data_IF_348413852939
#
_entry.id   IF_348413852939
#
_cell.length_a   1.000
_cell.length_b   1.000
_cell.length_c   1.000
_cell.angle_alpha   90.00
_cell.angle_beta   90.00
_cell.angle_gamma   90.00
#
_symmetry.space_group_name_H-M   'P 1'
#
loop_
_entity.id
_entity.type
_entity.pdbx_description
1 polymer ?
#
# COMPACT_ATOMS: atom_id res chain seq x y z
N UNK A 1 -0.79 -5.17 29.86
CA UNK A 1 -0.70 -4.54 28.22
C UNK A 1 -0.65 -3.56 27.86
N UNK A 2 -0.08 -2.89 27.33
CA UNK A 2 0.65 -1.39 26.75
C UNK A 2 -0.34 -0.96 25.47
N UNK A 3 -1.62 -0.09 25.17
CA UNK A 3 -2.01 -0.49 23.68
C UNK A 3 -1.87 1.07 23.45
N UNK A 4 -0.97 2.01 24.08
CA UNK A 4 -0.37 3.26 23.50
C UNK A 4 0.57 3.00 22.05
N UNK A 5 0.46 3.56 21.38
CA UNK A 5 1.65 3.83 20.04
C UNK A 5 2.67 3.90 20.75
N UNK A 6 4.07 3.58 19.71
CA UNK A 6 5.07 4.21 20.23
C UNK A 6 5.82 5.71 19.66
N UNK A 7 6.24 6.40 19.85
CA UNK A 7 6.54 7.93 19.20
C UNK A 7 7.09 7.59 17.88
N UNK A 8 7.36 6.72 17.34
CA UNK A 8 7.68 6.34 16.05
C UNK A 8 6.72 5.62 15.28
N UNK A 9 5.56 4.65 16.05
CA UNK A 9 4.20 4.94 15.06
C UNK A 9 3.51 6.14 15.29
N UNK A 10 3.50 6.86 16.24
CA UNK A 10 2.82 8.32 16.38
C UNK A 10 3.46 9.44 15.53
N UNK A 11 4.70 9.27 15.35
CA UNK A 11 5.28 10.07 13.48
C UNK A 11 4.60 9.79 12.56
N UNK A 12 4.67 8.08 12.31
CA UNK A 12 3.96 7.46 10.89
C UNK A 12 2.64 7.89 10.69
N UNK A 13 1.82 7.91 12.07
CA UNK A 13 0.43 8.30 11.93
C UNK A 13 0.14 10.14 11.54
N UNK A 14 1.32 10.70 12.01
CA UNK A 14 0.45 12.26 11.91
C UNK A 14 1.26 12.04 10.55
N UNK A 15 2.28 11.77 9.99
CA UNK A 15 2.85 11.90 8.48
C UNK A 15 1.72 11.42 7.64
N UNK A 16 1.09 10.51 8.04
CA UNK A 16 0.19 10.00 7.05
C UNK A 16 -1.20 10.63 7.21
N UNK A 17 -1.75 11.05 8.62
CA UNK A 17 -2.49 11.93 8.29
C UNK A 17 -2.61 13.08 7.92
N UNK A 18 -1.52 13.84 7.77
CA UNK A 18 -1.07 15.08 6.81
C UNK A 18 -1.45 15.12 5.96
N UNK A 19 -0.89 14.01 5.00
CA UNK A 19 -1.13 13.93 3.70
C UNK A 19 -2.53 13.77 3.30
N UNK A 20 -3.34 12.67 4.23
CA UNK A 20 -4.59 12.38 3.83
C UNK A 20 -5.66 13.37 3.97
N UNK A 21 -5.73 14.54 5.10
CA UNK A 21 -5.94 16.03 5.00
C UNK A 21 -5.50 16.70 3.79
N UNK A 22 -4.49 16.99 3.59
CA UNK A 22 -3.77 18.17 2.66
C UNK A 22 -3.67 17.87 1.60
N UNK A 23 -3.93 16.15 1.00
CA UNK A 23 -3.90 16.10 -0.48
C UNK A 23 -4.92 14.92 -0.93
N UNK A 24 -5.54 14.14 0.27
CA UNK A 24 -6.00 13.10 -0.30
C UNK A 24 -7.84 14.09 -0.30
N UNK A 25 -7.72 14.65 0.95
CA UNK A 25 -9.49 15.21 1.26
C UNK A 25 -10.22 16.41 0.56
N UNK A 26 -9.24 17.28 -0.61
CA UNK A 26 -9.40 17.85 -1.14
C UNK A 26 -9.74 17.27 -2.85
N UNK A 27 -10.90 17.10 -2.96
CA UNK A 27 -11.41 16.52 -4.43
C UNK A 27 -11.88 15.05 -4.11
N UNK A 28 -11.40 14.22 -3.01
CA UNK A 28 -11.78 12.64 -2.31
C UNK A 28 -13.31 12.42 -3.56
N UNK A 29 -14.73 13.52 -2.88
CA UNK A 29 -15.65 13.09 -3.51
C UNK A 29 -16.09 13.70 -4.72
N UNK A 30 -14.98 14.58 -5.64
CA UNK A 30 -15.12 14.48 -7.15
C UNK A 30 -14.62 12.94 -7.74
N UNK A 31 -13.49 12.83 -7.15
CA UNK A 31 -12.60 11.06 -7.58
C UNK A 31 -13.79 10.44 -7.38
N UNK A 32 -14.52 10.43 -6.57
CA UNK A 32 -15.74 8.76 -6.19
C UNK A 32 -16.85 8.99 -7.28
N UNK A 33 -17.44 10.84 -7.33
CA UNK A 33 -18.45 10.82 -7.98
C UNK A 33 -17.84 10.32 -9.68
N UNK A 34 -16.47 10.75 -9.98
CA UNK A 34 -16.18 10.42 -11.42
C UNK A 34 -15.51 9.09 -11.82
N UNK A 35 -15.64 8.02 -10.90
CA UNK A 35 -14.84 6.62 -10.68
C UNK A 35 -13.33 7.17 -11.32
N UNK A 36 -12.93 8.07 -11.10
CA UNK A 36 -10.93 7.94 -11.47
C UNK A 36 -10.03 8.05 -10.59
N UNK A 37 -9.21 7.24 -11.11
CA UNK A 37 -7.96 6.89 -10.19
C UNK A 37 -7.10 8.04 -10.69
N UNK A 38 -6.20 8.55 -9.83
CA UNK A 38 -5.32 9.51 -9.85
C UNK A 38 -3.96 8.96 -9.31
N UNK A 39 -3.53 8.43 -10.03
CA UNK A 39 -1.91 8.44 -10.66
C UNK A 39 -0.84 9.24 -9.65
N UNK A 40 -1.22 10.41 -9.82
CA UNK A 40 -0.41 11.33 -9.34
C UNK A 40 -0.60 11.28 -7.26
N UNK A 41 -1.92 11.12 -6.98
CA UNK A 41 -1.91 10.93 -6.01
C UNK A 41 -0.82 9.10 -5.22
N UNK A 42 -1.41 8.26 -6.03
CA UNK A 42 -0.75 7.14 -5.51
C UNK A 42 1.22 7.26 -5.92
N UNK A 43 1.65 8.31 -6.57
CA UNK A 43 3.04 8.54 -6.62
C UNK A 43 3.66 9.24 -5.64
N UNK A 44 2.48 10.16 -5.18
CA UNK A 44 3.15 10.91 -3.86
C UNK A 44 2.93 9.87 -2.62
N UNK A 45 2.09 8.71 -2.46
CA UNK A 45 2.01 7.86 -1.54
C UNK A 45 3.52 6.85 -1.66
N UNK A 46 3.81 6.68 -3.19
CA UNK A 46 5.01 6.02 -3.19
C UNK A 46 6.37 7.27 -2.89
N UNK A 47 6.56 8.85 -3.08
CA UNK A 47 7.71 9.59 -2.29
C UNK A 47 7.80 9.38 -1.08
N UNK A 48 6.73 9.37 -0.03
CA UNK A 48 6.49 9.00 1.11
C UNK A 48 7.19 7.86 1.39
N UNK A 49 7.37 6.93 0.95
CA UNK A 49 7.57 5.75 1.24
C UNK A 49 6.89 4.29 1.61
N UNK A 50 5.45 5.01 1.66
CA UNK A 50 4.18 4.18 2.67
C UNK A 50 4.50 2.98 1.56
N UNK A 51 4.36 2.81 0.20
CA UNK A 51 4.54 1.64 -0.98
C UNK A 51 5.48 0.06 -0.30
N UNK A 52 7.01 0.69 0.60
CA UNK A 52 7.96 -0.09 1.22
C UNK A 52 8.30 -0.13 2.17
N UNK A 53 6.56 0.09 3.42
CA UNK A 53 6.72 0.02 4.96
C UNK A 53 7.45 -1.00 5.66
N UNK A 54 6.87 -2.46 5.17
CA UNK A 54 7.41 -3.35 5.91
C UNK A 54 8.96 -4.43 5.22
N UNK A 55 9.21 -3.79 4.21
CA UNK A 55 9.88 -4.60 2.88
C UNK A 55 11.80 -3.91 3.85
N UNK A 56 12.34 -4.61 3.51
CA UNK A 56 14.12 -4.38 4.24
C UNK A 56 14.43 -2.89 3.32
N UNK A 57 15.34 -2.29 4.39
CA UNK A 57 16.26 -1.34 3.89
C UNK A 57 17.10 -1.27 2.41
N UNK A 58 17.74 -2.66 2.31
CA UNK A 58 18.50 -3.64 1.38
C UNK A 58 17.67 -3.41 -0.37
N UNK A 59 16.47 -3.37 0.10
CA UNK A 59 15.40 -3.32 -0.85
C UNK A 59 14.92 -1.87 -1.80
N UNK A 60 14.92 -0.96 -0.59
CA UNK A 60 14.98 0.50 -0.67
C UNK A 60 13.68 0.41 0.53
N UNK A 61 13.14 -0.35 0.78
CA UNK A 61 11.94 -0.46 1.77
C UNK A 61 12.16 0.43 2.92
N UNK A 62 11.58 0.37 3.76
CA UNK A 62 11.11 1.29 5.31
C UNK A 62 11.80 0.26 6.00
N UNK A 63 11.65 -0.57 6.04
CA UNK A 63 12.23 -1.91 7.36
C UNK A 63 11.14 -1.55 8.60
N UNK A 64 10.06 -0.98 8.66
CA UNK A 64 8.90 -0.80 9.49
C UNK A 64 8.42 -2.32 9.52
N UNK A 65 6.83 -2.18 10.47
CA UNK A 65 6.62 -3.41 10.83
C UNK A 65 4.81 -3.18 10.02
N UNK A 66 4.40 -4.28 10.24
CA UNK A 66 2.69 -4.54 9.87
C UNK A 66 2.04 -3.64 10.90
N UNK A 67 2.48 -3.39 12.05
CA UNK A 67 1.38 -2.40 12.89
C UNK A 67 1.87 -0.85 12.20
N UNK A 68 3.22 -0.42 11.44
CA UNK A 68 3.06 0.93 11.03
C UNK A 68 2.31 0.49 9.68
N UNK A 69 2.60 -0.68 8.42
CA UNK A 69 1.85 -0.32 7.57
C UNK A 69 0.00 -0.18 8.06
N UNK A 70 -0.37 -0.82 8.76
CA UNK A 70 -2.19 -0.71 9.42
C UNK A 70 -2.16 0.35 10.08
N UNK A 71 -1.51 1.05 10.59
CA UNK A 71 -1.68 3.15 10.61
C UNK A 71 -1.69 3.63 9.33
N UNK A 72 -0.91 3.53 8.59
CA UNK A 72 -0.90 4.03 7.20
C UNK A 72 -2.47 3.49 6.11
N UNK A 73 -2.84 2.62 6.74
CA UNK A 73 -3.90 1.96 5.46
C UNK A 73 -5.21 2.65 6.39
N UNK A 74 -5.02 2.72 7.96
CA UNK A 74 -5.79 3.54 8.76
C UNK A 74 -6.05 4.73 7.96
N UNK A 75 -5.04 5.38 8.48
CA UNK A 75 -5.14 6.91 7.66
C UNK A 75 -5.56 7.68 6.43
N UNK A 76 -4.92 6.86 5.71
CA UNK A 76 -5.70 7.17 4.24
C UNK A 76 -7.06 6.75 4.36
N UNK A 77 -6.99 5.13 4.91
CA UNK A 77 -8.93 5.13 4.60
C UNK A 77 -9.79 5.94 5.27
N UNK A 78 -9.34 6.63 6.23
CA UNK A 78 -10.12 7.78 6.92
C UNK A 78 -10.91 9.13 6.59
N UNK A 79 -10.08 9.03 5.29
CA UNK A 79 -10.38 10.01 3.95
C UNK A 79 -10.79 9.41 2.69
N UNK A 80 -9.73 8.80 1.82
CA UNK A 80 -10.18 8.23 0.50
C UNK A 80 -10.02 6.85 1.13
N UNK A 81 -11.07 5.89 0.65
CA UNK A 81 -10.89 4.08 1.01
C UNK A 81 -10.04 3.70 -0.12
N UNK A 82 -10.03 4.20 -1.24
CA UNK A 82 -10.21 4.19 -2.87
C UNK A 82 -8.29 3.92 -2.24
N UNK A 83 -7.89 5.10 -2.14
CA UNK A 83 -6.24 5.47 -1.80
C UNK A 83 -6.04 4.47 -1.04
N UNK A 84 -6.50 4.11 -0.03
CA UNK A 84 -5.85 3.34 1.31
C UNK A 84 -6.04 1.43 0.47
N UNK A 85 -7.42 1.16 -0.33
CA UNK A 85 -7.21 0.23 -1.10
C UNK A 85 -6.03 -0.36 -1.94
N UNK A 86 -6.14 0.73 -2.83
CA UNK A 86 -5.02 0.95 -3.66
C UNK A 86 -3.46 0.46 -2.70
N UNK A 87 -3.10 1.21 -1.55
CA UNK A 87 -1.64 0.69 -1.10
C UNK A 87 -1.75 -0.63 -0.45
N UNK A 88 -2.67 -0.98 -0.01
CA UNK A 88 -3.34 -2.04 0.69
C UNK A 88 -2.72 -3.84 -0.36
N UNK A 89 -3.76 -3.56 -1.54
CA UNK A 89 -3.31 -4.43 -2.45
C UNK A 89 -2.48 -4.64 -3.17
N UNK A 90 -1.63 -2.81 -3.64
CA UNK A 90 -0.20 -2.83 -3.94
C UNK A 90 0.88 -3.69 -3.09
N UNK A 91 0.76 -3.59 -2.08
CA UNK A 91 1.69 -3.69 -0.94
C UNK A 91 1.53 -5.71 -0.56
N UNK A 92 0.49 -5.47 0.07
CA UNK A 92 0.49 -6.81 0.67
C UNK A 92 -0.63 -8.20 -0.61
N UNK A 93 -1.01 -7.95 -1.33
CA UNK A 93 -1.07 -8.47 -2.24
C UNK A 93 -0.10 -9.05 -3.78
N UNK A 94 0.07 -7.83 -4.20
CA UNK A 94 0.98 -7.51 -5.50
C UNK A 94 2.46 -7.51 -5.12
N UNK A 95 3.41 -6.93 -4.41
CA UNK A 95 4.43 -7.23 -3.89
C UNK A 95 4.99 -7.74 -3.06
N UNK A 96 3.97 -8.20 -2.02
CA UNK A 96 4.45 -9.49 -0.78
C UNK A 96 4.92 -11.03 -1.20
N UNK A 97 3.80 -11.21 -2.65
CA UNK A 97 3.95 -12.87 -2.81
C UNK A 97 5.38 -12.70 -3.81
N UNK A 98 5.95 -11.57 -4.13
CA UNK A 98 7.38 -11.86 -4.81
C UNK A 98 8.89 -11.43 -3.63
N UNK A 99 8.07 -10.61 -2.66
CA UNK A 99 9.19 -10.73 -1.33
C UNK A 99 9.16 -11.94 -0.49
N UNK A 100 8.22 -13.25 -0.30
CA UNK A 100 7.65 -13.84 0.51
C UNK A 100 8.59 -15.22 -0.88
N UNK A 101 8.59 -15.41 -2.01
CA UNK A 101 8.62 -16.17 -2.65
C UNK A 101 9.63 -16.21 -4.03
N UNK A 102 10.22 -15.05 -4.32
CA UNK A 102 10.96 -14.62 -5.00
C UNK A 102 11.98 -15.08 -5.07
N UNK A 103 12.47 -15.63 -5.97
CA UNK A 103 14.18 -15.48 -6.57
C UNK A 103 14.82 -14.06 -6.04
N UNK A 104 15.95 -13.79 -6.05
CA UNK A 104 16.92 -12.28 -5.58
C UNK A 104 16.62 -11.88 -6.80
N UNK A 105 16.58 -12.28 -8.01
CA UNK A 105 16.91 -11.95 -9.61
C UNK A 105 15.21 -11.32 -9.58
N UNK A 106 14.46 -12.07 -9.15
CA UNK A 106 12.93 -11.61 -9.13
C UNK A 106 12.86 -10.70 -8.25
N UNK A 107 13.14 -10.65 -6.96
CA UNK A 107 13.07 -9.44 -6.10
C UNK A 107 13.69 -7.75 -6.60
N UNK A 108 14.99 -8.18 -7.33
CA UNK A 108 15.69 -7.03 -8.24
C UNK A 108 14.86 -6.39 -8.71
N UNK A 109 14.24 -7.11 -9.47
CA UNK A 109 13.42 -7.19 -11.48
C UNK A 109 12.39 -6.44 -10.65
N UNK A 110 11.67 -6.84 -10.35
CA UNK A 110 10.09 -6.58 -10.04
C UNK A 110 9.93 -5.90 -8.70
N UNK A 111 10.38 -6.64 -7.50
CA UNK A 111 9.76 -6.10 -6.46
C UNK A 111 10.64 -4.43 -5.90
N UNK A 112 11.88 -4.22 -6.41
CA UNK A 112 12.57 -2.81 -5.90
C UNK A 112 11.53 -1.94 -6.56
N UNK A 113 11.44 -1.93 -8.42
CA UNK A 113 10.15 -0.74 -8.53
C UNK A 113 9.31 -0.95 -7.72
N UNK A 114 8.46 -1.69 -7.68
CA UNK A 114 7.35 -1.34 -6.87
C UNK A 114 6.94 -1.09 -5.05
N UNK A 115 8.54 -1.35 -4.72
CA UNK A 115 8.85 -0.73 -3.32
C UNK A 115 8.82 1.06 -3.27
N UNK A 116 9.73 1.07 -4.71
CA UNK A 116 9.88 2.81 -4.63
C UNK A 116 8.53 3.54 -5.13
N UNK A 117 7.49 2.65 -5.69
CA UNK A 117 6.15 3.42 -6.23
C UNK A 117 6.03 3.84 -7.51
N UNK A 118 7.05 3.03 -8.00
CA UNK A 118 7.60 3.62 -9.62
C UNK A 118 6.66 2.89 -10.70
N UNK A 119 5.91 1.86 -10.00
CA UNK A 119 5.22 0.75 -10.88
C UNK A 119 4.25 0.01 -9.40
N UNK A 120 2.89 -0.42 -9.84
CA UNK A 120 1.65 -0.55 -9.41
C UNK A 120 1.62 -2.23 -9.34
N UNK A 121 1.38 -2.96 -8.65
CA UNK A 121 1.33 -4.24 -8.41
C UNK A 121 -0.50 -4.80 -8.28
N UNK A 122 -0.24 -5.78 -8.58
CA UNK A 122 -1.90 -6.30 -8.62
C UNK A 122 -2.03 -8.05 -8.75
N UNK A 123 -2.84 -8.61 -7.89
CA UNK A 123 -3.03 -9.48 -7.74
C UNK A 123 -4.10 -10.18 -8.57
N UNK A 124 -3.96 -10.86 -9.45
CA UNK A 124 -4.92 -11.96 -9.98
C UNK A 124 -5.34 -12.83 -9.67
N UNK A 125 -6.06 -13.71 -8.64
CA UNK A 125 -6.60 -14.58 -8.01
C UNK A 125 -7.88 -14.68 -8.68
N UNK A 126 -9.25 -13.67 -8.42
CA UNK A 126 -10.49 -14.12 -8.82
C UNK A 126 -10.67 -14.49 -10.16
N UNK A 127 -11.49 -15.24 -10.63
CA UNK A 127 -12.18 -15.70 -12.01
C UNK A 127 -13.66 -15.91 -12.20
N UNK A 128 -14.14 -15.42 -13.53
CA UNK A 128 -15.74 -15.54 -13.07
C UNK A 128 -16.53 -16.61 -12.05
N UNK A 129 -15.76 -17.92 -12.01
CA UNK A 129 -16.14 -19.21 -11.20
C UNK A 129 -15.39 -19.22 -10.54
N UNK A 130 -14.84 -18.89 -9.57
CA UNK A 130 -13.85 -18.98 -8.60
C UNK A 130 -14.03 -17.75 -7.82
N UNK A 131 -14.29 -17.53 -6.61
CA UNK A 131 -13.83 -16.59 -6.10
C UNK A 131 -13.48 -17.15 -4.30
N UNK A 132 -15.09 -17.17 -4.10
CA UNK A 132 -14.47 -17.77 -2.36
C UNK A 132 -14.29 -18.80 -2.16
N UNK A 133 -14.20 -20.00 -3.39
CA UNK A 133 -13.54 -21.15 -3.63
C UNK A 133 -12.50 -20.45 -4.68
N UNK A 134 -11.52 -20.05 -4.40
CA UNK A 134 -10.83 -19.77 -5.60
C UNK A 134 -9.79 -20.95 -5.91
N UNK A 135 -9.54 -22.21 -5.30
CA UNK A 135 -9.32 -23.15 -5.86
C UNK A 135 -10.03 -24.25 -6.73
N UNK A 136 -11.34 -23.80 -7.13
CA UNK A 136 -12.04 -24.07 -7.83
C UNK A 136 -11.87 -23.28 -9.80
N UNK A 137 -10.78 -22.84 -9.36
CA UNK A 137 -10.04 -22.03 -10.96
C UNK A 137 -9.36 -23.17 -12.05
N UNK A 138 -9.54 -22.77 -13.20
CA UNK A 138 -9.32 -23.62 -14.44
C UNK A 138 -8.37 -23.71 -15.12
#
# INVERSE_FOLDING_TARGET
>A
MDFKLSEEYEMIRQSVRDFAEGVLAPGVADRDEKEYFDRNIYDQIGKLGLTGIPFEENYGGAGMDYVAYAIAVEELGRVDASAADTLSSHLSLGTWPIWEYGTEEQKQKYMVPLIAGTKLGAFGLTESGAGSDAIAMS
#
